data_IF_562410036129
#
_entry.id   IF_562410036129
#
_cell.length_a   1.000
_cell.length_b   1.000
_cell.length_c   1.000
_cell.angle_alpha   90.00
_cell.angle_beta   90.00
_cell.angle_gamma   90.00
#
_symmetry.space_group_name_H-M   'P 1'
#
loop_
_entity.id
_entity.type
_entity.pdbx_description
1 polymer ?
#
# COMPACT_ATOMS: atom_id res chain seq x y z
N UNK A 1 0.45 2.39 2.11
CA UNK A 1 1.32 3.49 0.29
C UNK A 1 0.09 4.73 0.62
N UNK A 2 0.62 5.61 0.91
CA UNK A 2 0.11 7.35 1.26
C UNK A 2 0.04 7.99 -0.26
N UNK A 3 -1.10 7.71 -1.31
CA UNK A 3 -1.02 8.32 -3.10
C UNK A 3 -1.33 9.58 -2.52
N UNK A 4 -0.80 10.98 -3.12
CA UNK A 4 -1.28 12.29 -3.26
C UNK A 4 -1.19 12.65 -4.90
N UNK A 5 -2.83 13.14 -5.30
CA UNK A 5 -2.73 13.73 -6.72
C UNK A 5 -1.53 14.42 -7.46
N UNK A 6 -1.27 14.76 -8.45
CA UNK A 6 -0.39 15.82 -8.82
C UNK A 6 -0.86 16.82 -9.10
N UNK A 7 -2.44 16.98 -9.21
CA UNK A 7 -3.05 18.46 -9.14
C UNK A 7 -3.83 18.99 -7.69
N UNK A 8 -3.87 19.51 -7.15
CA UNK A 8 -4.59 19.82 -5.97
C UNK A 8 -5.07 21.35 -6.02
N UNK A 9 -6.59 21.68 -5.34
CA UNK A 9 -7.10 22.38 -5.38
C UNK A 9 -6.73 23.31 -4.14
N UNK A 10 -6.37 24.08 -4.08
CA UNK A 10 -5.68 24.83 -2.44
C UNK A 10 -5.74 26.40 -2.67
N UNK A 11 -5.97 26.62 -1.74
CA UNK A 11 -5.91 28.81 -1.47
C UNK A 11 -4.34 29.07 -2.08
N UNK A 12 -4.28 29.66 -2.70
CA UNK A 12 -3.23 30.87 -2.87
C UNK A 12 -2.91 31.51 -2.62
N UNK A 13 -1.90 31.80 -1.66
CA UNK A 13 -1.06 33.42 -1.00
C UNK A 13 -0.67 34.61 -1.61
N UNK A 14 -0.28 33.98 -3.27
CA UNK A 14 0.16 34.90 -3.89
C UNK A 14 -0.74 36.12 -3.87
N UNK A 15 -0.11 37.77 -3.92
CA UNK A 15 -0.32 38.65 -3.87
C UNK A 15 -1.50 38.77 -4.98
N UNK A 16 -1.59 38.37 -6.12
CA UNK A 16 -2.46 38.71 -7.46
C UNK A 16 -3.96 37.47 -7.51
N UNK A 17 -3.67 36.13 -6.57
CA UNK A 17 -4.68 35.36 -6.57
C UNK A 17 -5.45 35.38 -5.72
N UNK A 18 -4.85 34.89 -4.38
CA UNK A 18 -5.43 35.13 -3.30
C UNK A 18 -7.17 34.60 -2.86
N UNK A 19 -7.30 33.03 -3.78
CA UNK A 19 -8.34 32.32 -4.44
C UNK A 19 -7.97 30.96 -4.05
N UNK A 20 -8.40 30.22 -4.23
CA UNK A 20 -8.40 28.69 -4.64
C UNK A 20 -7.87 28.55 -5.76
N UNK A 21 -7.02 28.24 -6.34
CA UNK A 21 -6.48 27.70 -7.61
C UNK A 21 -6.17 26.36 -7.75
N UNK A 22 -6.23 25.76 -8.96
CA UNK A 22 -5.19 24.20 -9.22
C UNK A 22 -3.55 24.65 -9.10
N UNK A 23 -2.56 23.75 -8.35
CA UNK A 23 -1.64 23.60 -8.04
C UNK A 23 -1.03 22.20 -8.35
N UNK A 24 -0.01 22.55 -9.24
CA UNK A 24 0.78 21.44 -9.52
C UNK A 24 1.34 20.82 -7.84
N UNK A 25 1.23 19.70 -7.84
CA UNK A 25 1.73 19.09 -6.73
C UNK A 25 3.44 18.02 -6.98
N UNK A 26 4.49 18.58 -5.98
CA UNK A 26 5.83 17.68 -6.51
C UNK A 26 6.21 17.48 -4.97
N UNK A 27 6.98 16.32 -4.89
CA UNK A 27 7.98 16.01 -3.97
C UNK A 27 9.14 17.00 -3.47
N UNK A 28 9.17 17.68 -2.05
CA UNK A 28 10.29 18.69 -2.23
C UNK A 28 11.54 18.07 -1.96
N UNK A 29 13.01 18.15 -2.53
CA UNK A 29 13.84 17.85 -3.21
C UNK A 29 14.99 18.47 -2.51
N UNK A 30 15.51 18.04 -1.00
CA UNK A 30 17.29 19.01 -0.69
C UNK A 30 18.06 19.07 -1.86
N UNK A 31 18.24 20.72 -2.20
CA UNK A 31 19.51 21.32 -3.01
C UNK A 31 20.78 20.61 -2.34
N UNK A 32 22.01 21.22 -3.69
CA UNK A 32 22.80 20.98 -3.41
C UNK A 32 23.40 22.10 -1.92
N UNK A 33 24.43 22.13 -0.52
CA UNK A 33 24.33 22.89 -0.07
C UNK A 33 25.67 23.79 -0.47
N UNK A 34 25.44 25.02 -0.01
CA UNK A 34 26.14 25.77 -0.10
C UNK A 34 27.79 25.64 0.70
N UNK A 35 28.69 25.88 0.00
CA UNK A 35 29.86 26.37 0.66
C UNK A 35 30.14 27.80 1.25
N UNK A 36 29.78 28.80 0.47
CA UNK A 36 29.74 30.26 1.12
C UNK A 36 28.91 30.54 2.44
N UNK A 37 27.67 29.97 2.67
CA UNK A 37 27.32 30.21 3.54
C UNK A 37 28.07 30.11 4.65
N UNK A 38 27.41 30.99 6.10
CA UNK A 38 28.36 31.50 7.06
C UNK A 38 28.81 30.09 7.90
N UNK A 39 27.72 29.62 8.49
CA UNK A 39 28.12 28.24 8.88
C UNK A 39 29.12 27.03 8.52
N UNK A 40 29.22 27.09 7.24
CA UNK A 40 30.09 26.62 6.26
C UNK A 40 31.50 26.92 6.44
N UNK A 41 31.66 28.23 6.24
CA UNK A 41 32.69 29.08 6.07
C UNK A 41 33.66 28.72 7.57
N UNK A 42 32.67 29.08 8.73
CA UNK A 42 32.89 28.66 9.93
C UNK A 42 33.75 27.61 10.66
N UNK A 43 33.23 26.30 9.60
CA UNK A 43 33.03 25.13 9.74
C UNK A 43 34.29 24.47 9.32
N UNK A 44 34.45 25.33 8.03
CA UNK A 44 36.25 24.92 7.72
C UNK A 44 37.54 25.29 8.09
N UNK A 45 36.85 26.88 8.96
CA UNK A 45 37.67 27.55 8.90
C UNK A 45 38.59 26.72 10.25
N UNK A 46 37.13 26.62 10.90
CA UNK A 46 37.39 25.63 12.38
C UNK A 46 38.57 24.52 12.60
N UNK A 47 38.10 23.80 10.96
CA UNK A 47 38.34 22.26 10.74
C UNK A 47 39.99 22.94 10.24
N UNK A 48 40.59 23.64 9.89
CA UNK A 48 42.02 23.74 9.26
C UNK A 48 42.86 23.28 10.32
N UNK A 49 43.99 23.16 10.14
CA UNK A 49 45.10 22.71 11.02
C UNK A 49 44.98 21.60 11.84
N UNK A 50 46.22 21.61 12.90
CA UNK A 50 45.87 20.59 13.57
C UNK A 50 44.87 19.79 14.83
N UNK A 51 44.04 18.76 15.19
CA UNK A 51 43.50 18.84 16.28
C UNK A 51 42.32 17.96 15.82
N UNK A 52 42.45 17.14 14.87
CA UNK A 52 41.16 16.38 14.12
C UNK A 52 40.13 16.80 13.78
N UNK A 53 38.95 16.06 14.59
CA UNK A 53 37.39 16.22 13.95
C UNK A 53 36.60 17.53 15.02
N UNK A 54 36.68 18.99 14.75
CA UNK A 54 36.04 19.93 15.36
C UNK A 54 34.88 20.31 16.16
N UNK A 55 33.81 19.05 15.37
CA UNK A 55 32.30 19.19 16.08
C UNK A 55 31.76 17.34 16.31
N UNK A 56 30.91 17.48 16.47
CA UNK A 56 30.53 16.48 17.04
C UNK A 56 29.38 15.55 15.73
N UNK A 57 29.61 14.48 15.48
CA UNK A 57 29.15 13.75 14.26
C UNK A 57 27.94 12.90 14.54
N UNK A 58 27.01 13.00 14.28
CA UNK A 58 25.68 12.22 14.90
C UNK A 58 25.31 10.69 14.46
N UNK A 59 26.01 9.63 15.47
CA UNK A 59 25.94 8.46 14.81
C UNK A 59 24.71 7.62 15.03
N UNK A 60 23.56 7.65 16.49
CA UNK A 60 22.50 7.28 17.08
C UNK A 60 21.21 7.89 16.02
N UNK A 61 21.34 7.53 15.11
CA UNK A 61 19.60 7.29 14.32
C UNK A 61 18.91 6.12 14.41
N UNK A 62 17.61 6.78 15.04
CA UNK A 62 16.82 5.72 15.74
C UNK A 62 15.75 6.26 14.33
N UNK A 63 15.41 7.17 13.79
CA UNK A 63 14.04 7.34 12.78
C UNK A 63 14.82 6.51 11.71
N UNK A 64 13.72 5.75 10.93
CA UNK A 64 13.99 5.18 9.48
C UNK A 64 12.93 6.15 8.54
N UNK A 65 12.00 6.84 8.78
CA UNK A 65 11.69 7.73 7.75
C UNK A 65 11.52 9.20 7.76
N UNK A 66 11.16 10.28 7.40
CA UNK A 66 11.50 11.66 7.02
C UNK A 66 10.35 11.89 6.98
N UNK A 67 9.81 13.02 6.89
CA UNK A 67 8.50 14.14 7.03
C UNK A 67 8.57 14.46 5.65
N UNK A 68 7.70 13.44 4.62
CA UNK A 68 7.61 14.55 3.38
C UNK A 68 6.73 15.86 3.19
N UNK A 69 7.67 16.69 2.24
CA UNK A 69 7.09 17.57 1.99
C UNK A 69 6.64 17.86 0.75
N UNK A 70 5.59 18.24 0.77
CA UNK A 70 4.82 18.69 -0.81
C UNK A 70 5.14 20.13 -0.97
N UNK A 71 5.41 20.31 -2.62
CA UNK A 71 5.72 21.68 -3.08
C UNK A 71 4.93 22.04 -3.90
N UNK A 72 4.01 22.85 -3.39
CA UNK A 72 2.67 23.38 -4.49
C UNK A 72 3.34 24.72 -5.07
N UNK A 73 2.84 24.45 -6.45
CA UNK A 73 2.89 25.64 -7.76
C UNK A 73 1.68 26.00 -7.86
N UNK A 74 1.49 26.79 -7.71
CA UNK A 74 0.18 27.53 -8.76
C UNK A 74 0.26 27.92 -9.90
N UNK A 75 -0.41 27.56 -10.58
CA UNK A 75 -0.74 27.45 -12.36
C UNK A 75 -0.47 28.89 -12.54
N UNK A 76 -1.55 29.74 -12.16
CA UNK A 76 -1.35 31.43 -12.35
C UNK A 76 -0.44 32.25 -12.15
N UNK A 77 -0.22 32.12 -10.95
CA UNK A 77 0.99 33.22 -10.37
C UNK A 77 2.19 32.79 -10.17
N UNK A 78 2.66 31.11 -10.53
CA UNK A 78 3.55 30.34 -10.02
C UNK A 78 4.03 30.69 -8.56
N UNK A 79 3.22 31.15 -7.73
CA UNK A 79 3.82 30.87 -6.24
C UNK A 79 3.78 30.06 -5.75
N UNK A 80 4.71 29.24 -4.73
CA UNK A 80 5.12 28.11 -4.46
C UNK A 80 4.98 27.88 -2.83
N UNK A 81 4.22 27.01 -2.56
CA UNK A 81 3.89 26.89 -1.02
C UNK A 81 4.45 25.82 -0.82
N UNK A 82 4.65 25.36 0.62
CA UNK A 82 5.56 24.19 1.11
C UNK A 82 3.96 23.72 2.37
N UNK A 83 4.08 21.96 2.29
CA UNK A 83 3.04 21.53 2.86
C UNK A 83 3.62 20.36 3.56
N UNK A 84 3.99 20.10 5.20
CA UNK A 84 4.82 19.08 5.53
C UNK A 84 3.02 17.92 5.94
N UNK A 85 3.77 16.87 5.13
CA UNK A 85 3.09 15.67 5.53
C UNK A 85 3.83 15.10 6.85
N UNK A 86 2.91 14.09 7.95
CA UNK A 86 3.08 13.11 8.30
C UNK A 86 4.15 11.53 8.08
N UNK A 87 4.91 11.22 8.97
CA UNK A 87 6.09 10.30 8.64
C UNK A 87 5.32 9.30 7.56
N UNK A 88 5.85 8.70 6.85
CA UNK A 88 4.98 7.60 5.97
C UNK A 88 6.31 6.95 5.16
N UNK A 89 6.64 5.43 5.17
CA UNK A 89 7.29 4.46 4.70
C UNK A 89 7.41 4.97 2.94
N UNK A 90 6.10 4.53 2.54
CA UNK A 90 5.64 4.16 0.38
C UNK A 90 5.23 5.14 0.62
N UNK A 91 5.24 6.37 -0.57
CA UNK A 91 4.66 7.57 -0.83
C UNK A 91 5.13 7.98 -2.36
N UNK A 92 3.59 8.04 -3.05
CA UNK A 92 3.70 7.82 -4.21
C UNK A 92 2.63 9.28 -4.35
N UNK A 93 3.06 9.83 -6.22
CA UNK A 93 2.45 10.62 -6.63
C UNK A 93 1.70 10.42 -7.64
N UNK A 94 0.63 10.32 -7.25
CA UNK A 94 -0.58 10.47 -8.79
C UNK A 94 -0.90 8.61 -9.06
N UNK A 95 -0.33 7.44 -8.11
CA UNK A 95 -0.67 6.47 -8.34
C UNK A 95 -2.48 6.31 -8.09
N UNK A 96 -2.44 5.17 -9.19
CA UNK A 96 -4.57 4.92 -9.43
C UNK A 96 -5.41 4.71 -8.33
N UNK A 97 -6.66 5.08 -8.25
CA UNK A 97 -7.29 5.61 -7.62
C UNK A 97 -7.92 3.66 -7.11
N UNK A 98 -7.64 3.76 -5.47
CA UNK A 98 -7.94 2.29 -5.66
C UNK A 98 -10.14 1.81 -5.73
N UNK A 99 -9.83 1.09 -6.73
CA UNK A 99 -11.09 0.95 -7.18
C UNK A 99 -12.13 -0.03 -5.83
N UNK A 100 -13.28 0.58 -6.18
CA UNK A 100 -13.81 -0.41 -4.38
C UNK A 100 -14.48 -1.67 -5.00
N UNK A 101 -14.00 -2.64 -4.27
CA UNK A 101 -14.44 -3.85 -4.57
C UNK A 101 -14.38 -4.59 -6.00
N UNK A 102 -13.22 -4.27 -6.21
CA UNK A 102 -12.80 -5.80 -7.20
C UNK A 102 -12.29 -6.92 -6.66
N UNK A 103 -13.06 -7.61 -5.95
CA UNK A 103 -12.44 -9.13 -5.31
C UNK A 103 -11.98 -9.81 -6.49
N UNK A 104 -10.96 -10.43 -5.95
CA UNK A 104 -10.19 -10.95 -6.67
C UNK A 104 -10.54 -12.11 -7.35
N UNK A 105 -11.03 -12.21 -8.65
CA UNK A 105 -11.79 -13.33 -9.68
C UNK A 105 -10.92 -13.77 -10.31
N UNK A 106 -9.05 -13.43 -10.02
CA UNK A 106 -7.94 -14.21 -11.00
C UNK A 106 -7.70 -15.59 -10.42
N UNK A 107 -8.04 -16.07 -9.44
CA UNK A 107 -7.59 -17.06 -9.12
C UNK A 107 -8.62 -18.17 -8.98
N UNK A 108 -9.60 -18.08 -9.70
CA UNK A 108 -10.86 -19.52 -9.60
C UNK A 108 -10.90 -20.22 -11.33
N UNK A 109 -9.90 -19.33 -12.45
CA UNK A 109 -9.86 -19.81 -13.53
C UNK A 109 -8.89 -21.04 -13.57
N UNK A 110 -8.11 -20.99 -12.67
CA UNK A 110 -7.44 -22.10 -12.92
C UNK A 110 -7.85 -23.13 -12.48
N UNK A 111 -8.97 -23.65 -11.65
CA UNK A 111 -9.79 -24.87 -10.95
C UNK A 111 -10.53 -25.45 -11.97
N UNK A 112 -11.42 -24.74 -12.72
CA UNK A 112 -12.94 -25.31 -13.23
C UNK A 112 -12.48 -26.34 -14.82
N UNK A 113 -11.35 -25.62 -15.21
CA UNK A 113 -10.63 -26.62 -16.22
C UNK A 113 -10.27 -27.96 -15.80
N UNK A 114 -9.75 -28.42 -14.58
CA UNK A 114 -9.48 -29.31 -13.94
C UNK A 114 -10.26 -30.26 -13.71
N UNK A 115 -11.73 -29.74 -13.22
CA UNK A 115 -12.70 -30.08 -12.20
C UNK A 115 -13.74 -30.67 -13.90
N UNK A 116 -13.14 -29.85 -15.24
CA UNK A 116 -14.26 -30.60 -16.61
C UNK A 116 -13.21 -31.79 -17.05
N UNK A 117 -11.56 -31.48 -17.03
CA UNK A 117 -11.04 -33.14 -17.42
C UNK A 117 -11.36 -33.87 -16.10
N UNK A 118 -11.06 -34.23 -15.18
CA UNK A 118 -11.97 -35.34 -14.21
C UNK A 118 -13.24 -35.84 -14.31
N UNK A 119 -13.95 -34.84 -14.47
CA UNK A 119 -15.75 -35.36 -15.30
C UNK A 119 -16.06 -35.77 -16.30
N UNK A 120 -14.39 -35.58 -17.38
CA UNK A 120 -14.88 -35.88 -19.07
C UNK A 120 -13.71 -37.71 -18.66
N UNK A 121 -12.99 -37.41 -18.29
CA UNK A 121 -12.51 -38.61 -17.89
C UNK A 121 -13.42 -39.91 -16.83
N UNK A 122 -13.98 -39.73 -16.22
CA UNK A 122 -14.60 -40.23 -15.42
C UNK A 122 -15.90 -41.00 -16.57
N UNK A 123 -16.76 -39.88 -16.88
CA UNK A 123 -18.30 -40.34 -17.86
C UNK A 123 -17.06 -41.30 -18.89
N UNK A 124 -16.00 -41.63 -18.95
CA UNK A 124 -16.09 -42.59 -20.19
C UNK A 124 -15.58 -43.92 -19.65
N UNK A 125 -15.30 -44.11 -18.61
CA UNK A 125 -15.05 -45.03 -17.80
C UNK A 125 -16.31 -46.34 -17.02
N UNK A 126 -17.48 -45.76 -17.35
CA UNK A 126 -18.45 -46.64 -17.14
C UNK A 126 -18.69 -47.39 -15.89
N UNK A 127 -18.33 -46.74 -14.88
CA UNK A 127 -18.28 -47.76 -13.53
C UNK A 127 -19.12 -46.73 -12.70
N UNK A 128 -20.42 -47.19 -11.96
CA UNK A 128 -21.10 -46.38 -10.98
C UNK A 128 -20.58 -46.10 -9.72
N UNK A 129 -20.18 -46.82 -9.44
CA UNK A 129 -19.01 -46.70 -7.95
C UNK A 129 -17.98 -45.64 -7.89
N UNK A 130 -17.71 -45.31 -8.51
CA UNK A 130 -16.82 -43.68 -8.70
C UNK A 130 -16.91 -42.37 -8.91
N UNK A 131 -18.83 -42.57 -9.28
CA UNK A 131 -19.49 -41.24 -9.15
C UNK A 131 -20.10 -40.53 -8.12
N UNK A 132 -20.52 -41.71 -7.22
CA UNK A 132 -20.86 -41.10 -5.86
C UNK A 132 -19.41 -40.28 -4.97
N UNK A 133 -18.39 -41.38 -5.19
CA UNK A 133 -17.26 -40.98 -4.36
C UNK A 133 -17.07 -39.35 -4.83
N UNK A 134 -16.86 -39.08 -5.87
CA UNK A 134 -16.73 -37.23 -6.57
C UNK A 134 -17.18 -36.66 -5.96
N UNK A 135 -18.91 -37.38 -6.03
CA UNK A 135 -19.63 -36.07 -5.58
C UNK A 135 -19.72 -35.73 -4.52
N UNK A 136 -19.71 -37.14 -3.16
CA UNK A 136 -19.11 -36.45 -1.33
C UNK A 136 -18.03 -35.52 -1.90
N UNK A 137 -16.89 -35.97 -2.31
CA UNK A 137 -15.35 -35.30 -1.99
C UNK A 137 -15.56 -33.99 -2.92
N UNK A 138 -16.11 -33.86 -3.51
CA UNK A 138 -16.31 -31.79 -4.33
C UNK A 138 -17.24 -31.40 -3.15
N UNK A 139 -18.57 -31.95 -2.67
CA UNK A 139 -19.65 -31.51 -1.13
C UNK A 139 -18.26 -30.91 -0.32
N UNK A 140 -17.22 -31.86 0.28
CA UNK A 140 -16.48 -31.76 1.34
C UNK A 140 -15.39 -30.44 1.45
N UNK A 141 -15.08 -30.36 0.04
CA UNK A 141 -14.47 -29.45 -0.24
C UNK A 141 -15.10 -27.07 -0.35
N UNK A 142 -16.07 -28.03 -0.83
CA UNK A 142 -16.71 -25.96 -1.10
C UNK A 142 -16.98 -25.63 0.10
N UNK A 143 -17.28 -26.55 1.19
CA UNK A 143 -17.27 -26.37 2.52
C UNK A 143 -16.46 -25.62 3.51
N UNK A 144 -15.14 -25.91 2.86
CA UNK A 144 -14.07 -26.05 3.80
C UNK A 144 -13.90 -24.21 3.12
N UNK A 145 -14.15 -23.61 1.61
CA UNK A 145 -13.46 -22.52 0.88
C UNK A 145 -14.89 -21.38 1.13
N UNK A 146 -15.32 -22.03 2.60
CA UNK A 146 -16.37 -20.64 2.41
C UNK A 146 -16.44 -20.22 3.87
N UNK A 147 -16.08 -20.75 4.54
CA UNK A 147 -15.70 -20.40 6.02
C UNK A 147 -14.24 -20.76 6.34
N UNK A 148 -13.83 -19.41 6.17
CA UNK A 148 -12.63 -18.79 6.64
C UNK A 148 -12.80 -18.98 8.42
N UNK A 149 -12.44 -19.30 8.96
CA UNK A 149 -12.45 -19.43 10.40
C UNK A 149 -11.62 -20.53 10.59
N UNK A 150 -10.45 -20.49 10.96
CA UNK A 150 -9.87 -21.23 12.40
C UNK A 150 -10.66 -21.19 13.19
N UNK A 151 -11.02 -22.41 13.82
CA UNK A 151 -11.00 -23.25 14.83
C UNK A 151 -12.24 -24.02 14.90
N UNK A 152 -11.64 -25.03 14.99
CA UNK A 152 -12.24 -26.49 15.81
C UNK A 152 -13.54 -25.88 16.65
N UNK A 153 -14.68 -26.34 16.79
CA UNK A 153 -15.15 -26.10 17.89
C UNK A 153 -16.56 -27.41 17.56
N UNK A 154 -15.71 -27.98 17.98
CA UNK A 154 -17.02 -29.02 18.51
C UNK A 154 -18.08 -28.75 19.51
N UNK A 155 -19.28 -28.73 19.43
CA UNK A 155 -20.28 -28.50 19.88
C UNK A 155 -21.02 -30.12 19.74
N UNK A 156 -21.15 -30.69 21.08
CA UNK A 156 -21.75 -32.10 21.16
C UNK A 156 -22.95 -31.49 21.82
N UNK A 157 -24.33 -32.35 22.18
CA UNK A 157 -25.39 -32.04 22.57
C UNK A 157 -26.46 -31.33 21.89
N UNK A 158 -27.46 -32.20 21.20
CA UNK A 158 -28.52 -33.39 21.88
C UNK A 158 -29.73 -33.66 20.78
N UNK A 159 -30.03 -34.78 21.32
CA UNK A 159 -31.72 -35.34 20.49
C UNK A 159 -32.72 -34.22 21.19
N UNK A 160 -33.72 -34.67 20.59
CA UNK A 160 -34.78 -35.34 20.94
C UNK A 160 -35.41 -36.40 19.17
N UNK A 161 -35.78 -37.45 19.68
CA UNK A 161 -37.18 -38.22 19.96
C UNK A 161 -38.55 -37.80 19.58
N UNK A 162 -38.68 -38.72 18.65
CA UNK A 162 -39.69 -39.49 18.49
C UNK A 162 -40.50 -40.10 17.51
N UNK A 163 -41.00 -41.41 18.23
CA UNK A 163 -42.00 -42.22 17.02
C UNK A 163 -41.45 -42.72 15.23
N UNK A 164 -41.51 -44.11 15.35
CA UNK A 164 -41.74 -45.30 15.72
C UNK A 164 -40.93 -46.84 15.93
#
# INVERSE_FOLDING_TARGET
QVNIPKTRNTFCKGKQCRKHTPHKVTQYKAGKASLFAQGKRRYDRKQSGYGGQTKPIFHKKAKTTKKIVLRLECNVCKYKMQLPLKRCKHFELGGDKKTKGEFLFDLILVSDSMVLIIFLSVYRSGSPVLSLMLINMILVLKCSVCCGSSYIHFVEAAFPRTWQ
#
